data_IF_672158359905
#
_entry.id   IF_672158359905
#
_cell.length_a   1.000
_cell.length_b   1.000
_cell.length_c   1.000
_cell.angle_alpha   90.00
_cell.angle_beta   90.00
_cell.angle_gamma   90.00
#
_symmetry.space_group_name_H-M   'P 1'
#
loop_
_entity.id
_entity.type
_entity.pdbx_description
1 polymer ?
#
# COMPACT_ATOMS: atom_id res chain seq x y z
N UNK A 1 -23.70 -16.19 -3.63
CA UNK A 1 -22.74 -16.38 -4.45
C UNK A 1 -21.81 -15.42 -3.68
N UNK A 2 -20.65 -15.43 -3.10
CA UNK A 2 -19.61 -14.41 -2.48
C UNK A 2 -19.00 -13.81 -3.56
N UNK A 3 -19.43 -12.83 -4.13
CA UNK A 3 -18.24 -12.01 -4.86
C UNK A 3 -16.66 -11.97 -4.76
N UNK A 4 -16.21 -12.73 -5.38
CA UNK A 4 -14.50 -12.62 -5.27
C UNK A 4 -13.76 -11.99 -5.98
N UNK A 5 -14.03 -11.94 -7.10
CA UNK A 5 -13.23 -10.46 -8.75
C UNK A 5 -13.63 -9.60 -8.41
N UNK A 6 -12.85 -8.54 -8.76
CA UNK A 6 -13.54 -6.96 -9.10
C UNK A 6 -12.98 -6.88 -10.80
N UNK A 7 -13.66 -6.36 -11.36
CA UNK A 7 -13.32 -6.33 -13.03
C UNK A 7 -13.22 -5.40 -13.28
N UNK A 8 -12.64 -4.85 -14.09
CA UNK A 8 -12.64 -3.55 -14.98
C UNK A 8 -12.22 -3.53 -16.53
N UNK A 9 -13.01 -3.42 -17.29
CA UNK A 9 -13.36 -3.17 -18.84
C UNK A 9 -12.85 -2.06 -18.95
N UNK A 10 -11.91 -1.93 -19.87
CA UNK A 10 -11.53 -0.59 -20.84
C UNK A 10 -11.52 -0.67 -22.03
N UNK A 11 -11.31 0.44 -22.90
CA UNK A 11 -11.52 0.27 -24.62
C UNK A 11 -9.96 -0.47 -24.36
N UNK A 12 -10.43 -1.52 -25.50
CA UNK A 12 -9.18 -2.48 -25.95
C UNK A 12 -8.83 -1.76 -27.76
N UNK A 13 -9.24 -2.58 -28.82
CA UNK A 13 -8.72 -2.22 -29.75
C UNK A 13 -10.56 -1.53 -30.32
N UNK A 14 -11.69 -2.53 -30.13
CA UNK A 14 -13.08 -1.41 -29.88
C UNK A 14 -13.10 -0.61 -28.82
N UNK A 15 -13.98 0.33 -29.13
CA UNK A 15 -14.59 1.37 -27.77
C UNK A 15 -15.62 0.44 -26.49
N UNK A 16 -15.78 0.55 -25.72
CA UNK A 16 -16.34 0.08 -24.62
C UNK A 16 -17.78 0.94 -24.91
N UNK A 17 -17.96 1.94 -25.89
CA UNK A 17 -19.42 2.40 -25.66
C UNK A 17 -20.39 2.07 -26.57
N UNK A 18 -19.62 0.55 -27.62
CA UNK A 18 -20.44 0.03 -28.24
C UNK A 18 -21.19 -1.34 -27.58
N UNK A 19 -20.17 -1.69 -26.58
CA UNK A 19 -21.28 -2.72 -26.25
C UNK A 19 -21.56 -2.24 -24.10
N UNK A 20 -21.96 -0.71 -24.50
CA UNK A 20 -22.24 -0.70 -23.20
C UNK A 20 -23.19 -1.47 -22.07
N UNK A 21 -24.58 -1.34 -22.94
CA UNK A 21 -25.73 -2.16 -22.70
C UNK A 21 -25.46 -3.71 -22.05
N UNK A 22 -24.72 -4.43 -22.63
CA UNK A 22 -24.36 -5.72 -22.56
C UNK A 22 -23.09 -5.40 -21.09
N UNK A 23 -22.48 -4.85 -20.82
CA UNK A 23 -21.37 -4.03 -19.93
C UNK A 23 -22.08 -4.26 -18.89
N UNK A 24 -23.23 -3.24 -18.97
CA UNK A 24 -24.31 -2.64 -18.07
C UNK A 24 -25.41 -4.35 -17.31
N UNK A 25 -25.65 -4.39 -18.19
CA UNK A 25 -26.50 -5.91 -17.95
C UNK A 25 -25.40 -7.23 -17.14
N UNK A 26 -24.15 -7.26 -17.49
CA UNK A 26 -23.11 -8.11 -16.80
C UNK A 26 -22.72 -7.59 -15.32
N UNK A 27 -23.72 -5.77 -14.60
CA UNK A 27 -23.73 -5.57 -13.47
C UNK A 27 -22.40 -4.58 -13.26
N UNK A 28 -21.64 -4.30 -14.28
CA UNK A 28 -20.85 -3.29 -14.80
C UNK A 28 -21.51 -2.30 -14.24
N UNK A 29 -20.87 -1.01 -13.62
CA UNK A 29 -21.03 0.69 -13.92
C UNK A 29 -19.69 1.26 -14.81
N UNK A 30 -20.14 2.28 -15.26
CA UNK A 30 -18.83 3.00 -15.73
C UNK A 30 -18.37 4.28 -15.00
N UNK A 31 -17.05 4.19 -14.50
CA UNK A 31 -16.44 5.43 -14.20
C UNK A 31 -15.82 6.01 -14.74
N UNK A 32 -15.27 7.68 -14.61
CA UNK A 32 -14.49 8.48 -15.23
C UNK A 32 -13.33 8.14 -14.83
N UNK A 33 -12.14 8.14 -15.65
CA UNK A 33 -11.33 8.50 -14.74
C UNK A 33 -10.56 9.62 -15.78
N UNK A 34 -10.99 10.37 -16.60
CA UNK A 34 -10.20 12.11 -17.11
C UNK A 34 -11.36 12.42 -18.10
N UNK A 35 -10.81 13.56 -18.39
CA UNK A 35 -11.57 13.90 -19.44
C UNK A 35 -12.50 13.71 -20.39
N UNK A 36 -11.68 12.46 -20.87
CA UNK A 36 -11.85 11.68 -22.13
C UNK A 36 -11.63 10.18 -21.78
N UNK A 37 -11.60 9.82 -20.64
CA UNK A 37 -11.23 8.36 -20.42
C UNK A 37 -11.85 7.59 -19.40
N UNK A 38 -12.43 6.43 -19.44
CA UNK A 38 -13.23 5.69 -18.11
C UNK A 38 -12.99 4.16 -18.26
N UNK A 39 -13.69 3.40 -17.33
CA UNK A 39 -13.69 2.36 -17.14
C UNK A 39 -14.78 2.00 -16.55
N UNK A 40 -15.00 0.41 -17.05
CA UNK A 40 -16.40 -0.18 -16.27
C UNK A 40 -15.92 -0.83 -14.99
N UNK A 41 -16.52 -0.72 -14.42
CA UNK A 41 -16.10 -1.61 -12.88
C UNK A 41 -17.64 -2.08 -11.87
N UNK A 42 -17.04 -3.33 -12.08
CA UNK A 42 -18.27 -4.28 -11.20
C UNK A 42 -17.04 -5.43 -10.51
N UNK A 43 -18.19 -6.03 -9.29
CA UNK A 43 -17.25 -7.63 -9.02
C UNK A 43 -18.66 -8.48 -9.12
N UNK A 44 -17.14 -9.57 -8.99
CA UNK A 44 -18.20 -11.15 -9.88
C UNK A 44 -17.75 -12.08 -8.69
N UNK A 45 -18.39 -13.21 -8.58
CA UNK A 45 -18.21 -14.67 -8.50
C UNK A 45 -17.42 -15.20 -9.56
N UNK A 46 -16.31 -15.83 -9.14
CA UNK A 46 -15.64 -16.85 -10.21
C UNK A 46 -15.76 -17.38 -11.91
N UNK A 47 -16.72 -17.53 -11.68
CA UNK A 47 -18.08 -17.90 -13.15
C UNK A 47 -18.36 -16.76 -13.67
N UNK A 48 -18.54 -16.05 -13.09
CA UNK A 48 -19.53 -14.49 -13.98
C UNK A 48 -18.22 -14.18 -14.41
N UNK A 49 -16.82 -14.09 -13.74
CA UNK A 49 -15.72 -13.49 -14.25
C UNK A 49 -15.25 -13.88 -15.51
N UNK A 50 -15.13 -15.12 -15.39
CA UNK A 50 -14.43 -16.10 -16.37
C UNK A 50 -15.93 -15.53 -17.89
N UNK A 51 -17.19 -15.59 -17.44
CA UNK A 51 -18.07 -15.21 -18.74
C UNK A 51 -17.84 -13.62 -19.06
N UNK A 52 -17.46 -12.88 -18.17
CA UNK A 52 -17.09 -11.49 -18.84
C UNK A 52 -15.75 -11.07 -19.18
N UNK A 53 -14.57 -11.85 -18.86
CA UNK A 53 -13.44 -12.21 -19.38
C UNK A 53 -13.66 -12.64 -20.95
N UNK A 54 -14.40 -13.57 -20.98
CA UNK A 54 -14.55 -14.35 -22.39
C UNK A 54 -15.26 -12.89 -23.75
N UNK A 55 -16.46 -12.55 -23.00
CA UNK A 55 -17.06 -11.52 -23.71
C UNK A 55 -16.17 -10.53 -23.82
N UNK A 56 -15.50 -9.85 -23.04
CA UNK A 56 -14.25 -9.01 -23.68
C UNK A 56 -13.46 -9.53 -24.74
N UNK A 57 -12.50 -10.35 -24.90
CA UNK A 57 -11.83 -11.07 -25.67
C UNK A 57 -12.39 -11.05 -27.10
N UNK A 58 -13.62 -11.77 -26.80
CA UNK A 58 -14.76 -11.52 -28.48
C UNK A 58 -14.74 -10.54 -28.85
N UNK A 59 -14.93 -9.14 -28.28
CA UNK A 59 -15.47 -7.87 -28.30
C UNK A 59 -13.96 -6.88 -28.65
N UNK A 60 -12.56 -7.60 -27.91
CA UNK A 60 -11.24 -7.06 -28.36
C UNK A 60 -11.43 -5.58 -27.19
N UNK A 61 -11.84 -6.00 -26.60
CA UNK A 61 -11.61 -5.31 -25.20
C UNK A 61 -10.36 -5.43 -24.82
N UNK A 62 -9.98 -4.45 -23.55
CA UNK A 62 -9.26 -5.34 -22.58
C UNK A 62 -9.95 -4.94 -21.13
N UNK A 63 -9.35 -6.02 -20.87
CA UNK A 63 -10.21 -6.64 -19.20
C UNK A 63 -8.88 -7.23 -18.18
N UNK A 64 -8.86 -6.77 -17.18
CA UNK A 64 -8.28 -6.86 -15.98
C UNK A 64 -9.33 -7.50 -14.58
N UNK A 65 -9.04 -8.61 -14.27
CA UNK A 65 -9.40 -9.24 -13.33
C UNK A 65 -8.97 -9.31 -12.10
N UNK A 66 -8.89 -9.19 -10.82
CA UNK A 66 -8.40 -8.85 -9.88
C UNK A 66 -8.94 -9.94 -8.69
N UNK A 67 -8.85 -10.72 -7.67
CA UNK A 67 -8.92 -10.94 -6.44
C UNK A 67 -9.58 -9.56 -5.72
N UNK A 68 -10.69 -9.57 -4.86
CA UNK A 68 -10.97 -8.64 -4.08
C UNK A 68 -10.27 -8.51 -2.88
N UNK A 69 -9.67 -10.33 -2.13
CA UNK A 69 -8.81 -9.84 -1.21
C UNK A 69 -7.05 -9.14 -2.16
N UNK A 70 -7.44 -9.17 -3.12
CA UNK A 70 -5.99 -8.39 -4.05
C UNK A 70 -6.47 -6.54 -4.09
N UNK A 71 -7.27 -6.04 -3.87
CA UNK A 71 -7.98 -5.07 -4.38
C UNK A 71 -7.53 -4.22 -3.02
N UNK A 72 -6.59 -2.65 -3.05
CA UNK A 72 -6.55 -2.40 -1.54
C UNK A 72 -7.98 -2.07 -0.86
N UNK A 73 -8.12 -2.50 0.00
CA UNK A 73 -9.74 -2.75 0.69
C UNK A 73 -9.68 -0.60 1.35
N UNK A 74 -10.98 -0.52 0.70
CA UNK A 74 -11.08 1.07 0.75
C UNK A 74 -11.21 1.12 2.29
N UNK A 75 -10.75 0.50 2.90
CA UNK A 75 -11.12 0.69 4.84
C UNK A 75 -9.87 0.48 5.35
N UNK A 76 -8.86 -0.12 4.66
CA UNK A 76 -7.20 -0.33 5.19
C UNK A 76 -7.13 0.43 6.28
N UNK A 77 -6.99 1.91 5.96
CA UNK A 77 -6.83 2.99 6.77
C UNK A 77 -7.73 3.25 8.12
N UNK A 78 -8.73 3.07 8.12
CA UNK A 78 -9.73 2.60 9.58
C UNK A 78 -9.24 1.54 9.98
N UNK A 79 -8.90 0.65 9.54
CA UNK A 79 -8.52 -0.77 10.24
C UNK A 79 -7.13 -0.58 10.65
N UNK A 80 -6.33 0.42 10.21
CA UNK A 80 -5.05 0.75 11.21
C UNK A 80 -5.59 1.36 12.41
N UNK A 81 -6.17 2.40 11.63
CA UNK A 81 -6.91 3.00 13.14
C UNK A 81 -7.28 2.58 14.41
N UNK A 82 -8.42 1.74 14.08
CA UNK A 82 -8.44 0.82 15.10
C UNK A 82 -7.93 0.05 15.69
N UNK A 83 -6.68 -0.22 15.21
CA UNK A 83 -5.57 -1.41 15.77
C UNK A 83 -4.79 -0.39 16.54
N UNK A 84 -4.68 0.19 15.73
CA UNK A 84 -3.27 1.08 16.36
C UNK A 84 -3.81 2.82 17.28
N UNK A 85 -3.25 2.66 18.54
CA UNK A 85 -3.65 3.58 19.25
C UNK A 85 -2.56 4.93 18.97
N UNK A 86 -1.41 4.24 18.34
CA UNK A 86 -0.65 5.62 18.55
C UNK A 86 0.65 5.99 19.74
N UNK A 87 1.10 6.49 19.92
CA UNK A 87 2.96 6.91 20.54
C UNK A 87 2.05 6.93 21.92
N UNK A 88 1.13 7.66 21.99
CA UNK A 88 0.68 7.72 23.63
C UNK A 88 -0.60 7.16 23.82
N UNK A 89 -1.14 6.05 22.93
CA UNK A 89 -2.30 5.15 23.33
C UNK A 89 -3.71 5.94 23.27
N UNK A 90 -3.36 7.50 22.93
CA UNK A 90 -4.66 8.00 22.73
C UNK A 90 -4.97 8.60 21.49
N UNK A 91 -4.19 7.61 20.25
CA UNK A 91 -5.00 8.49 19.10
C UNK A 91 -4.90 9.61 18.09
N UNK A 92 -4.32 10.00 19.02
CA UNK A 92 -3.86 11.79 18.31
C UNK A 92 -2.32 11.51 18.07
N UNK A 93 -1.58 11.07 18.09
CA UNK A 93 0.14 10.94 17.70
C UNK A 93 0.50 9.33 17.09
N UNK A 94 1.17 9.37 15.69
CA UNK A 94 1.47 8.31 15.60
C UNK A 94 2.79 9.00 14.95
N UNK A 95 3.79 8.08 14.80
CA UNK A 95 5.22 8.15 14.22
C UNK A 95 5.35 7.68 12.94
N UNK A 96 6.14 7.72 12.02
CA UNK A 96 6.80 7.27 10.66
C UNK A 96 7.74 5.95 11.34
N UNK A 97 7.26 5.06 10.64
CA UNK A 97 7.82 3.81 10.61
C UNK A 97 9.71 4.14 10.02
N UNK A 98 9.54 4.71 9.04
CA UNK A 98 10.92 5.03 8.38
C UNK A 98 11.76 6.23 8.65
N UNK A 99 11.44 7.17 9.64
CA UNK A 99 12.25 8.21 9.99
C UNK A 99 11.77 8.83 11.56
N UNK A 100 11.08 7.91 12.30
CA UNK A 100 10.80 8.56 13.76
C UNK A 100 10.02 9.99 13.73
N UNK A 101 9.99 10.45 12.59
CA UNK A 101 8.89 11.81 12.69
C UNK A 101 7.48 11.61 13.35
N UNK A 102 7.12 12.51 13.96
CA UNK A 102 5.57 12.50 14.67
C UNK A 102 4.53 13.06 13.91
N UNK A 103 3.89 12.65 14.04
CA UNK A 103 2.69 12.93 13.10
C UNK A 103 1.44 12.91 14.09
N UNK A 104 0.83 13.95 13.44
CA UNK A 104 -0.88 14.40 14.02
C UNK A 104 -1.56 12.91 12.66
N UNK A 105 -2.52 12.71 13.40
CA UNK A 105 -3.22 11.07 12.87
C UNK A 105 -4.21 11.78 10.76
N UNK A 106 -3.89 13.41 10.71
CA UNK A 106 -4.81 13.67 9.35
C UNK A 106 -3.01 13.87 8.82
N UNK A 107 -2.42 13.43 9.03
CA UNK A 107 -0.87 13.84 8.60
C UNK A 107 -0.51 12.30 8.33
N UNK A 108 -0.68 11.46 8.26
CA UNK A 108 -0.45 10.47 8.58
C UNK A 108 -0.86 9.15 7.33
N UNK A 109 0.08 8.66 6.61
CA UNK A 109 -0.12 7.73 5.55
C UNK A 109 0.02 6.71 5.97
N UNK A 110 -1.12 6.15 5.63
CA UNK A 110 -1.48 4.67 5.98
C UNK A 110 -1.20 3.47 4.73
N UNK A 111 -0.10 2.76 4.82
CA UNK A 111 0.22 2.01 3.54
C UNK A 111 0.71 0.51 3.43
N UNK A 112 0.63 -0.07 3.29
CA UNK A 112 1.32 -1.60 3.27
C UNK A 112 3.22 -2.12 3.52
N UNK A 113 3.72 -2.41 4.49
CA UNK A 113 4.85 -3.07 4.39
C UNK A 113 5.42 -3.68 3.96
N UNK A 114 5.05 -4.43 3.56
CA UNK A 114 5.26 -5.56 1.97
C UNK A 114 4.23 -4.54 0.88
N UNK A 115 4.63 -4.54 -0.35
CA UNK A 115 3.75 -3.80 -1.12
C UNK A 115 3.30 -5.00 -2.19
N UNK A 116 2.13 -4.74 -2.00
CA UNK A 116 0.75 -5.84 -2.59
C UNK A 116 1.61 -6.83 -3.93
N UNK A 117 1.63 -5.84 -4.89
CA UNK A 117 2.36 -5.93 -6.25
C UNK A 117 3.59 -6.83 -6.48
N UNK A 118 4.44 -6.71 -5.09
CA UNK A 118 5.99 -7.32 -4.86
C UNK A 118 5.72 -8.62 -4.53
N UNK A 119 4.32 -8.79 -4.01
CA UNK A 119 3.77 -10.55 -3.29
C UNK A 119 3.18 -11.01 -4.01
N UNK A 120 2.17 -10.21 -4.89
CA UNK A 120 1.61 -10.85 -5.77
C UNK A 120 2.03 -11.24 -7.23
N UNK A 121 2.40 -10.23 -7.86
CA UNK A 121 2.71 -10.04 -9.61
C UNK A 121 4.01 -10.02 -9.97
N UNK A 122 4.74 -10.08 -8.93
CA UNK A 122 6.16 -10.50 -9.11
C UNK A 122 6.94 -11.89 -9.75
N UNK A 123 7.90 -12.28 -10.47
CA UNK A 123 8.31 -13.94 -10.91
C UNK A 123 8.72 -13.73 -9.13
N UNK A 124 9.23 -13.10 -8.54
CA UNK A 124 9.67 -13.43 -7.27
C UNK A 124 8.56 -13.64 -5.60
N UNK A 125 7.52 -13.69 -6.05
CA UNK A 125 5.98 -14.16 -5.28
C UNK A 125 6.12 -14.89 -4.32
N UNK A 126 6.92 -16.06 -4.41
CA UNK A 126 7.02 -17.14 -3.63
C UNK A 126 7.67 -16.86 -2.51
N UNK A 127 9.11 -15.74 -2.95
CA UNK A 127 10.10 -15.53 -2.14
C UNK A 127 9.58 -14.38 -1.04
N UNK A 128 8.77 -13.55 -1.63
CA UNK A 128 8.02 -12.13 -1.45
C UNK A 128 7.06 -13.11 0.20
N UNK A 129 6.13 -14.21 0.08
CA UNK A 129 5.30 -14.43 0.81
C UNK A 129 5.61 -15.41 1.77
N UNK A 130 6.80 -16.11 1.71
CA UNK A 130 7.71 -16.51 2.99
C UNK A 130 8.14 -15.43 3.54
N UNK A 131 9.20 -14.54 2.82
CA UNK A 131 9.59 -13.32 3.95
C UNK A 131 8.28 -12.52 4.50
N UNK A 132 7.13 -12.54 4.27
CA UNK A 132 5.80 -12.16 4.47
C UNK A 132 5.54 -13.21 6.03
N UNK A 133 5.77 -14.06 5.71
CA UNK A 133 5.06 -14.54 6.95
C UNK A 133 6.38 -14.95 7.86
N UNK A 134 7.47 -14.80 7.85
CA UNK A 134 8.78 -14.56 8.55
C UNK A 134 8.40 -13.18 9.23
N UNK A 135 8.18 -12.59 9.10
CA UNK A 135 7.14 -10.94 10.16
C UNK A 135 5.77 -11.43 10.26
N UNK A 136 5.79 -12.65 10.84
CA UNK A 136 4.67 -12.63 11.32
C UNK A 136 3.54 -12.02 10.53
N UNK A 137 3.05 -11.78 9.45
CA UNK A 137 2.16 -11.52 8.33
C UNK A 137 1.45 -12.70 8.16
N UNK A 138 0.77 -12.96 8.15
CA UNK A 138 -0.05 -14.02 7.45
C UNK A 138 -0.91 -14.22 5.99
N UNK A 139 -1.64 -12.95 5.81
CA UNK A 139 -2.30 -12.24 5.07
C UNK A 139 -1.86 -11.18 4.23
N UNK A 140 -1.70 -10.84 3.24
CA UNK A 140 -1.19 -9.32 2.52
C UNK A 140 -1.77 -8.45 2.83
N UNK A 141 -3.27 -8.53 3.36
CA UNK A 141 -4.27 -7.55 3.96
C UNK A 141 -4.45 -7.86 5.06
N UNK A 142 -3.25 -8.44 6.29
CA UNK A 142 -3.32 -8.24 7.55
C UNK A 142 -3.47 -6.64 7.78
N UNK A 143 -3.81 -6.60 8.95
CA UNK A 143 -3.54 -5.81 9.87
C UNK A 143 -1.91 -5.29 10.30
N UNK A 144 -1.27 -6.42 10.59
CA UNK A 144 0.50 -5.82 11.06
C UNK A 144 1.04 -5.39 9.57
N UNK A 145 0.69 -6.00 8.43
CA UNK A 145 1.14 -5.37 7.24
C UNK A 145 0.85 -4.07 6.95
N UNK A 146 0.06 -3.15 7.81
CA UNK A 146 0.18 -1.95 7.66
C UNK A 146 0.53 -0.90 8.88
N UNK A 147 0.98 0.00 8.07
CA UNK A 147 2.42 0.65 9.01
C UNK A 147 1.81 2.29 8.28
N UNK A 148 2.08 3.29 9.95
CA UNK A 148 1.96 4.52 9.69
C UNK A 148 3.49 5.46 9.00
N UNK A 149 3.55 5.72 8.04
CA UNK A 149 4.21 6.41 7.07
C UNK A 149 4.14 8.19 6.64
N UNK A 150 5.44 8.91 6.74
CA UNK A 150 5.17 10.13 6.57
C UNK A 150 4.88 10.34 5.00
N UNK A 151 4.27 11.51 4.15
CA UNK A 151 4.37 11.26 3.23
C UNK A 151 5.35 11.62 2.11
N UNK A 152 7.01 11.95 2.32
CA UNK A 152 8.13 11.94 2.22
C UNK A 152 8.24 10.61 1.86
N UNK A 153 8.46 9.95 3.38
CA UNK A 153 9.42 8.42 2.65
C UNK A 153 8.14 7.73 2.45
N UNK A 154 6.89 7.51 2.54
CA UNK A 154 6.15 6.58 1.88
C UNK A 154 6.33 6.77 -0.12
N UNK A 155 6.86 8.01 -0.69
CA UNK A 155 6.70 8.21 -1.86
C UNK A 155 8.43 7.59 -2.37
N UNK A 156 9.08 7.84 -1.11
CA UNK A 156 10.78 7.24 -1.26
C UNK A 156 10.42 5.84 -1.40
N UNK A 157 9.78 4.77 -0.13
CA UNK A 157 10.08 3.52 -0.30
C UNK A 157 8.90 2.62 -1.33
N UNK A 158 8.02 3.66 -2.01
CA UNK A 158 6.97 3.54 -3.36
C UNK A 158 6.79 1.59 -3.23
N UNK A 159 7.16 0.77 -3.79
CA UNK A 159 7.16 0.01 -4.30
C UNK A 159 8.59 -1.42 -3.66
N UNK A 160 9.52 -0.52 -3.09
CA UNK A 160 10.79 -0.88 -2.37
C UNK A 160 10.42 -2.11 -0.96
N UNK A 161 11.31 -2.90 -1.40
CA UNK A 161 11.47 -4.13 -0.61
C UNK A 161 13.19 -3.66 0.03
N UNK A 162 13.10 -5.27 0.58
CA UNK A 162 14.93 -5.08 1.17
C UNK A 162 15.21 -4.54 2.39
N UNK A 163 16.42 -4.04 1.94
CA UNK A 163 16.65 -2.23 3.52
C UNK A 163 15.15 -1.92 3.76
N UNK A 164 14.19 -1.20 2.99
CA UNK A 164 13.64 -0.67 3.32
C UNK A 164 12.22 -1.71 4.34
N UNK A 165 11.70 -3.05 4.13
CA UNK A 165 11.58 -3.77 5.07
C UNK A 165 12.78 -3.78 6.53
N UNK A 166 13.25 -4.18 6.66
CA UNK A 166 14.18 -4.00 7.64
C UNK A 166 14.05 -2.84 8.47
N UNK A 167 14.15 -1.69 7.98
CA UNK A 167 13.93 -0.51 8.61
C UNK A 167 12.44 0.14 8.82
N UNK A 168 11.59 -0.53 8.26
CA UNK A 168 10.54 -0.23 8.87
C UNK A 168 9.74 -1.23 10.03
N UNK A 169 10.95 -2.23 9.82
CA UNK A 169 10.40 -3.16 10.90
C UNK A 169 10.75 -2.50 12.45
N UNK A 170 12.23 -2.55 12.45
CA UNK A 170 12.40 -1.84 13.24
C UNK A 170 12.03 -0.65 13.88
N UNK A 171 11.60 0.66 13.08
CA UNK A 171 11.17 1.66 12.94
C UNK A 171 9.86 1.56 13.49
N UNK A 172 8.96 0.58 13.67
CA UNK A 172 7.54 0.57 14.48
C UNK A 172 8.37 0.74 15.87
N UNK A 173 9.06 0.34 16.31
CA UNK A 173 10.04 0.47 17.99
C UNK A 173 9.91 2.18 18.08
N UNK A 174 9.22 2.80 18.76
CA UNK A 174 9.26 4.28 18.87
C UNK A 174 10.42 4.85 19.53
N UNK A 175 10.71 3.69 20.89
CA UNK A 175 12.05 3.73 21.41
C UNK A 175 13.26 3.69 20.43
N UNK A 176 13.84 3.20 19.17
CA UNK A 176 14.88 2.96 18.60
C UNK A 176 14.83 4.41 17.78
N UNK A 177 14.08 4.94 17.76
CA UNK A 177 14.32 6.23 16.72
C UNK A 177 14.75 7.19 17.62
N UNK A 178 14.04 7.31 18.97
CA UNK A 178 14.83 8.35 20.55
C UNK A 178 15.86 8.16 20.27
N UNK A 179 16.35 6.67 20.64
CA UNK A 179 17.92 6.46 20.92
C UNK A 179 19.07 6.74 19.70
N UNK A 180 18.39 6.56 18.66
CA UNK A 180 18.89 7.15 17.04
C UNK A 180 19.19 8.47 17.23
N UNK A 181 18.12 8.76 17.50
CA UNK A 181 18.70 10.86 17.42
C UNK A 181 18.86 11.31 18.93
N UNK A 182 19.23 10.66 20.37
CA UNK A 182 19.57 10.92 20.61
C UNK A 182 21.44 10.64 20.54
N UNK A 183 21.77 9.64 20.24
CA UNK A 183 22.99 9.47 19.92
C UNK A 183 23.20 9.98 18.78
N UNK A 184 22.78 10.43 18.22
CA UNK A 184 23.11 11.68 16.33
C UNK A 184 23.30 12.39 16.79
N UNK A 185 22.29 13.55 18.03
CA UNK A 185 22.56 14.53 18.81
C UNK A 185 24.21 14.76 19.52
N UNK A 186 24.44 13.30 20.16
CA UNK A 186 25.77 13.48 20.92
C UNK A 186 27.36 13.41 20.12
N UNK A 187 27.23 13.29 18.97
CA UNK A 187 28.04 12.86 18.47
C UNK A 187 28.30 14.18 17.38
N UNK A 188 27.58 14.52 17.52
CA UNK A 188 26.97 16.31 16.52
C UNK A 188 27.87 16.62 17.21
N UNK A 189 27.24 16.76 18.81
CA UNK A 189 27.49 18.42 19.67
C UNK A 189 29.07 17.45 20.09
N UNK A 190 29.82 16.23 20.65
CA UNK A 190 31.26 15.86 20.14
C UNK A 190 31.99 16.33 19.20
N UNK A 191 31.30 16.52 18.34
CA UNK A 191 32.55 17.30 16.96
C UNK A 191 32.41 18.30 17.09
N UNK A 192 31.60 19.06 17.51
CA UNK A 192 31.42 20.75 16.99
C UNK A 192 32.47 21.23 18.61
N UNK A 193 32.13 20.19 19.56
CA UNK A 193 33.60 20.72 20.68
C UNK A 193 34.76 20.48 20.33
N UNK A 194 34.96 18.98 19.47
CA UNK A 194 36.44 18.88 18.83
C UNK A 194 37.11 19.81 17.87
N UNK A 195 35.68 20.44 17.04
CA UNK A 195 36.01 21.37 16.38
C UNK A 195 36.53 22.44 16.44
N UNK A 196 35.72 22.91 17.60
CA UNK A 196 36.34 24.46 18.54
C UNK A 196 37.20 23.87 19.17
N UNK A 197 37.75 23.25 19.79
CA UNK A 197 39.26 22.56 20.32
C UNK A 197 40.86 22.69 19.33
N UNK A 198 40.36 22.38 18.11
CA UNK A 198 41.20 22.59 16.77
C UNK A 198 41.07 23.97 16.19
N UNK A 199 39.96 25.10 16.36
CA UNK A 199 40.44 26.13 15.45
C UNK A 199 40.50 27.21 16.82
N UNK A 200 40.45 26.82 18.05
CA UNK A 200 41.44 27.76 19.44
C UNK A 200 43.07 27.60 19.46
N UNK A 201 43.23 25.93 18.61
CA UNK A 201 44.85 26.19 18.76
C UNK A 201 45.40 26.40 17.48
#
# INVERSE_FOLDING_TARGET
>A
MTMKKLIEVYNGINKTYYCRYDLNAFGLSFKKTGKYSGKWVGKADEDKANAIKEYCIKNKLRVNITDLAYTRAHNYREVYFENNKGIFGDGRYYHCVYCGKILKKDKVTVDHFFPINKVKNSPYSSINIRLLKKFGIEDINDKRNLVCACKSCNSSKGSKGGIWLVRGYLGRFFILWVLFYTLLLYFIGYYLIYAFNCFIK
#
